data_IF_060949969995
#
_entry.id   IF_060949969995
#
_cell.length_a   1.000
_cell.length_b   1.000
_cell.length_c   1.000
_cell.angle_alpha   90.00
_cell.angle_beta   90.00
_cell.angle_gamma   90.00
#
_symmetry.space_group_name_H-M   'P 1'
#
loop_
_entity.id
_entity.type
_entity.pdbx_description
1 polymer ?
#
# COMPACT_ATOMS: atom_id res chain seq x y z
N UNK A 1 -72.39 18.17 45.16
CA UNK A 1 -70.85 18.29 45.70
C UNK A 1 -70.40 18.43 45.05
N UNK A 2 -70.15 19.71 44.50
CA UNK A 2 -68.82 20.74 43.72
C UNK A 2 -67.42 20.99 44.05
N UNK A 3 -66.29 20.26 43.42
CA UNK A 3 -64.94 20.45 43.95
C UNK A 3 -64.39 21.33 43.16
N UNK A 4 -63.98 22.52 43.19
CA UNK A 4 -63.48 23.68 42.29
C UNK A 4 -61.66 23.21 41.76
N UNK A 5 -61.72 23.79 40.68
CA UNK A 5 -60.51 23.48 40.16
C UNK A 5 -59.60 24.68 40.18
N UNK A 6 -58.55 24.96 41.05
CA UNK A 6 -57.68 25.75 41.14
C UNK A 6 -56.84 25.79 39.78
N UNK A 7 -56.98 26.34 39.08
CA UNK A 7 -55.77 27.58 38.27
C UNK A 7 -54.26 27.77 38.82
N UNK A 8 -53.47 27.01 38.25
CA UNK A 8 -51.81 26.93 38.53
C UNK A 8 -51.36 28.09 37.43
N UNK A 9 -50.45 29.18 37.44
CA UNK A 9 -50.25 29.94 36.67
C UNK A 9 -49.06 29.40 35.88
N UNK A 10 -48.66 29.44 34.62
CA UNK A 10 -47.06 29.14 34.31
C UNK A 10 -46.22 30.12 34.92
N UNK A 11 -45.04 29.81 35.30
CA UNK A 11 -43.81 30.16 35.49
C UNK A 11 -42.90 30.86 34.13
N UNK A 12 -41.81 31.71 34.16
CA UNK A 12 -41.66 32.41 32.98
C UNK A 12 -40.11 31.47 32.30
N UNK A 13 -40.34 31.24 31.14
CA UNK A 13 -39.87 30.67 30.75
C UNK A 13 -38.00 30.94 30.78
N UNK A 14 -36.70 30.95 31.08
CA UNK A 14 -35.66 30.93 31.41
C UNK A 14 -35.37 30.63 30.40
N UNK A 15 -34.82 31.64 29.33
CA UNK A 15 -33.93 31.65 28.14
C UNK A 15 -32.48 31.32 28.18
N UNK A 16 -32.31 29.99 28.41
CA UNK A 16 -30.94 29.74 28.11
C UNK A 16 -30.24 30.00 27.22
N UNK A 17 -29.29 31.15 27.27
CA UNK A 17 -28.25 31.53 26.17
C UNK A 17 -27.81 30.52 25.62
N UNK A 18 -27.43 30.59 24.16
CA UNK A 18 -26.85 29.32 23.39
C UNK A 18 -25.10 29.26 23.85
N UNK A 19 -25.25 27.82 24.67
CA UNK A 19 -23.16 27.90 24.56
C UNK A 19 -23.18 27.58 23.60
N UNK A 20 -21.61 28.33 23.18
CA UNK A 20 -21.16 28.29 21.86
C UNK A 20 -20.52 26.92 22.04
N UNK A 21 -21.27 26.53 21.22
CA UNK A 21 -20.06 25.33 20.44
C UNK A 21 -19.21 25.35 20.37
N UNK A 22 -17.72 25.45 20.93
CA UNK A 22 -16.51 25.40 20.37
C UNK A 22 -16.28 23.88 20.12
N UNK A 23 -16.62 23.56 18.63
CA UNK A 23 -16.30 21.99 18.27
C UNK A 23 -15.14 22.00 18.36
N UNK A 24 -14.65 20.96 19.29
CA UNK A 24 -13.63 20.29 19.81
C UNK A 24 -13.09 19.53 18.51
N UNK A 25 -11.86 20.28 17.76
CA UNK A 25 -11.26 19.66 16.84
C UNK A 25 -11.39 18.14 17.33
N UNK A 26 -10.76 17.77 15.73
CA UNK A 26 -10.57 16.23 16.13
C UNK A 26 -9.13 16.06 16.44
N UNK A 27 -8.73 15.00 16.83
CA UNK A 27 -7.12 14.59 16.62
C UNK A 27 -6.66 14.92 15.10
N UNK A 28 -7.14 14.42 14.45
CA UNK A 28 -6.96 14.28 12.90
C UNK A 28 -6.50 16.02 12.31
N UNK A 29 -7.64 16.68 12.75
CA UNK A 29 -7.59 18.30 12.61
C UNK A 29 -6.38 19.05 12.96
N UNK A 30 -6.33 18.49 14.58
CA UNK A 30 -5.42 19.13 15.16
C UNK A 30 -3.74 18.81 14.57
N UNK A 31 -3.29 17.43 14.28
CA UNK A 31 -2.35 17.09 13.88
C UNK A 31 -2.09 17.70 12.18
N UNK A 32 -2.97 18.10 11.38
CA UNK A 32 -3.17 18.30 10.03
C UNK A 32 -2.61 19.94 9.98
N UNK A 33 -3.31 21.09 11.30
CA UNK A 33 -2.86 22.04 11.58
C UNK A 33 -1.63 22.54 12.07
N UNK A 34 -1.35 21.42 12.72
CA UNK A 34 0.30 21.38 13.03
C UNK A 34 1.45 21.08 12.24
N UNK A 35 0.85 20.36 11.53
CA UNK A 35 2.06 19.69 10.33
C UNK A 35 2.20 20.73 9.25
N UNK A 36 1.04 21.98 8.95
CA UNK A 36 1.21 23.15 7.80
C UNK A 36 2.05 24.52 8.63
N UNK A 37 1.90 24.35 9.92
CA UNK A 37 2.57 24.97 10.58
C UNK A 37 4.09 24.76 10.80
N UNK A 38 4.37 23.91 11.41
CA UNK A 38 5.47 23.03 11.57
C UNK A 38 6.57 23.13 10.65
N UNK A 39 5.74 22.48 9.34
CA UNK A 39 6.59 21.67 7.96
C UNK A 39 6.15 22.33 6.51
N UNK A 40 6.33 23.44 6.66
CA UNK A 40 5.17 24.00 5.67
C UNK A 40 6.22 23.72 4.28
N UNK A 41 7.60 23.96 4.23
CA UNK A 41 8.03 23.41 2.91
C UNK A 41 7.81 21.82 2.27
N UNK A 42 7.72 21.45 3.29
CA UNK A 42 7.02 19.89 3.16
C UNK A 42 5.50 19.61 2.61
N UNK A 43 4.89 20.21 3.62
CA UNK A 43 3.47 20.76 2.85
C UNK A 43 3.04 21.15 1.71
N UNK A 44 3.97 22.08 1.42
CA UNK A 44 3.91 22.80 -0.07
C UNK A 44 4.36 21.51 -1.04
N UNK A 45 5.87 20.78 -0.67
CA UNK A 45 6.33 19.87 -1.47
C UNK A 45 5.08 18.92 -1.81
N UNK A 46 4.39 18.41 -0.86
CA UNK A 46 3.63 17.74 -1.18
C UNK A 46 2.28 17.84 -1.99
N UNK A 47 1.80 18.91 -2.35
CA UNK A 47 0.75 19.00 -3.40
C UNK A 47 1.38 19.80 -4.66
N UNK A 48 2.36 19.64 -4.96
CA UNK A 48 3.50 18.85 -6.39
C UNK A 48 2.57 17.52 -6.48
N UNK A 49 2.04 17.42 -8.14
CA UNK A 49 1.57 16.60 -8.20
C UNK A 49 3.24 15.23 -8.56
N UNK A 50 3.69 15.82 -9.11
CA UNK A 50 4.77 15.50 -9.41
C UNK A 50 6.33 14.73 -8.67
N UNK A 51 5.89 15.02 -6.96
CA UNK A 51 6.60 14.72 -6.20
C UNK A 51 6.33 13.34 -5.78
N UNK A 52 7.56 12.13 -5.93
CA UNK A 52 7.58 11.19 -5.58
C UNK A 52 8.07 10.86 -4.10
N UNK A 53 8.93 11.52 -3.33
CA UNK A 53 9.33 11.00 -2.26
C UNK A 53 10.00 12.49 -1.58
N UNK A 54 9.84 12.98 0.07
CA UNK A 54 10.18 13.50 0.76
C UNK A 54 11.43 13.11 1.35
N UNK A 55 12.42 13.38 1.85
CA UNK A 55 13.23 12.73 2.82
C UNK A 55 14.22 14.06 3.66
N UNK A 56 13.94 13.77 5.16
CA UNK A 56 14.79 14.91 5.73
C UNK A 56 16.05 13.82 6.56
N UNK A 57 17.10 14.28 6.56
CA UNK A 57 18.47 13.48 6.98
C UNK A 57 18.73 14.12 8.29
N UNK A 58 19.65 13.26 8.88
CA UNK A 58 20.42 13.62 10.15
C UNK A 58 20.99 15.42 10.25
N UNK A 59 21.31 15.55 9.18
CA UNK A 59 21.90 17.02 9.10
C UNK A 59 20.39 17.91 9.02
N UNK A 60 19.44 17.50 8.94
CA UNK A 60 17.86 18.51 8.85
C UNK A 60 17.89 19.19 7.42
N UNK A 61 18.65 18.52 6.36
CA UNK A 61 18.23 19.21 4.90
C UNK A 61 17.12 18.26 4.38
N UNK A 62 16.09 18.97 3.41
CA UNK A 62 14.91 18.32 3.08
C UNK A 62 15.74 17.87 1.54
N UNK A 63 15.63 16.61 1.27
CA UNK A 63 15.53 16.33 -0.14
C UNK A 63 14.49 15.48 -0.89
N UNK A 64 14.05 16.53 -1.91
CA UNK A 64 12.94 15.95 -2.61
C UNK A 64 13.11 15.26 -4.04
N UNK A 65 12.34 13.95 -3.66
CA UNK A 65 12.47 13.46 -4.94
C UNK A 65 10.88 13.74 -6.13
N UNK A 66 11.56 14.44 -7.34
CA UNK A 66 10.12 14.10 -8.22
C UNK A 66 10.45 13.61 -9.40
N UNK A 67 9.14 13.07 -10.23
CA UNK A 67 9.07 12.24 -11.07
C UNK A 67 10.16 12.78 -12.40
N UNK A 68 10.91 11.60 -12.39
CA UNK A 68 11.72 11.78 -13.88
C UNK A 68 12.96 12.86 -13.80
N UNK A 69 13.40 13.70 -12.48
CA UNK A 69 14.18 14.32 -12.15
C UNK A 69 15.18 13.85 -10.91
N UNK A 70 16.44 14.52 -10.97
CA UNK A 70 17.32 14.42 -9.96
C UNK A 70 17.11 14.95 -8.60
N UNK A 71 17.19 13.89 -7.46
CA UNK A 71 17.06 14.78 -6.26
C UNK A 71 17.94 15.85 -5.96
N UNK A 72 16.96 17.06 -5.28
CA UNK A 72 17.31 18.34 -4.93
C UNK A 72 17.39 18.79 -3.34
N UNK A 73 18.01 19.43 -2.95
CA UNK A 73 17.93 19.56 -1.65
C UNK A 73 16.78 20.86 -1.94
N UNK A 74 15.79 21.11 -1.28
CA UNK A 74 14.55 22.39 -1.17
C UNK A 74 14.59 23.19 0.09
N UNK A 75 15.48 22.50 1.58
CA UNK A 75 15.32 23.45 2.45
C UNK A 75 16.21 22.43 3.62
N UNK A 76 15.49 23.20 4.86
CA UNK A 76 16.41 22.33 6.29
C UNK A 76 15.27 22.77 7.46
N UNK A 77 15.26 21.94 8.29
CA UNK A 77 14.40 21.70 9.33
C UNK A 77 15.81 21.62 10.41
N UNK A 78 15.29 22.15 11.43
CA UNK A 78 15.94 22.11 13.34
C UNK A 78 15.74 20.83 13.81
N UNK A 79 16.19 19.90 14.06
CA UNK A 79 16.40 18.90 14.50
C UNK A 79 14.68 18.72 15.40
N UNK A 80 14.53 19.45 16.81
CA UNK A 80 13.37 19.96 17.40
C UNK A 80 12.37 20.03 16.79
N UNK A 81 12.32 21.12 14.97
CA UNK A 81 11.53 20.50 14.34
C UNK A 81 10.73 19.12 13.35
N UNK A 82 12.08 18.66 13.07
CA UNK A 82 12.08 17.29 12.57
C UNK A 82 11.78 16.17 13.75
N UNK A 83 11.93 16.02 15.42
CA UNK A 83 11.31 15.43 16.03
C UNK A 83 9.67 15.86 16.12
N UNK A 84 9.45 16.87 16.08
CA UNK A 84 7.98 18.11 16.25
C UNK A 84 6.87 16.47 15.12
N UNK A 85 7.42 16.61 14.12
CA UNK A 85 6.86 16.40 12.62
C UNK A 85 6.46 14.73 13.22
N UNK A 86 7.59 13.85 13.75
CA UNK A 86 7.51 13.04 14.01
C UNK A 86 6.28 12.00 15.14
N UNK A 87 6.64 12.86 15.87
CA UNK A 87 6.05 13.24 17.14
C UNK A 87 4.18 13.32 16.88
N UNK A 88 4.39 14.43 15.42
CA UNK A 88 2.78 14.27 15.49
C UNK A 88 2.43 13.45 14.66
N UNK A 89 2.86 12.69 13.65
CA UNK A 89 2.57 11.60 13.03
C UNK A 89 1.97 10.45 13.89
N UNK A 90 2.89 10.44 14.86
CA UNK A 90 2.56 8.93 16.23
C UNK A 90 1.75 9.38 17.15
N UNK A 91 0.94 10.82 17.47
CA UNK A 91 -0.09 10.83 17.96
C UNK A 91 -1.31 10.75 16.96
N UNK A 92 -0.80 10.98 15.82
CA UNK A 92 -2.05 10.85 14.96
C UNK A 92 -2.73 9.10 14.52
N UNK A 93 -1.30 8.68 15.40
CA UNK A 93 -1.67 7.21 15.14
C UNK A 93 -2.04 6.51 16.13
N UNK A 94 -2.12 7.12 17.67
CA UNK A 94 -2.76 6.56 18.45
C UNK A 94 -0.99 5.82 19.13
N UNK A 95 0.00 6.33 18.62
CA UNK A 95 1.42 5.79 19.37
C UNK A 95 2.37 6.78 19.74
N UNK A 96 2.91 6.72 20.51
CA UNK A 96 4.41 6.89 20.95
C UNK A 96 5.76 6.89 20.89
N UNK A 97 6.58 7.72 20.10
CA UNK A 97 7.76 7.49 19.65
C UNK A 97 8.43 7.96 20.97
N UNK A 98 9.35 7.15 21.55
CA UNK A 98 10.29 7.50 22.37
C UNK A 98 11.24 6.72 22.47
N UNK A 99 12.64 6.81 23.38
CA UNK A 99 13.86 6.35 23.04
C UNK A 99 13.97 4.55 23.56
N UNK A 100 12.60 4.43 23.95
CA UNK A 100 12.60 2.91 23.95
C UNK A 100 11.58 2.69 22.53
N UNK A 101 11.10 2.56 22.42
CA UNK A 101 10.59 2.80 20.96
C UNK A 101 10.86 4.01 19.78
N UNK A 102 12.10 4.40 19.11
CA UNK A 102 12.73 5.04 18.18
C UNK A 102 12.09 5.55 16.62
N UNK A 103 11.18 4.06 16.21
CA UNK A 103 10.73 4.06 14.82
C UNK A 103 9.55 4.37 14.77
N UNK A 104 8.78 4.83 13.88
CA UNK A 104 7.68 5.29 13.38
C UNK A 104 7.42 4.98 12.24
N UNK A 105 6.40 3.89 11.82
CA UNK A 105 5.71 3.57 10.26
C UNK A 105 4.26 3.96 10.54
N UNK A 106 3.75 4.39 9.33
CA UNK A 106 2.64 4.68 8.95
C UNK A 106 2.42 5.61 7.94
N UNK A 107 0.94 6.17 7.79
CA UNK A 107 0.17 7.38 7.30
C UNK A 107 0.50 8.54 7.29
N UNK A 108 1.10 9.67 6.53
CA UNK A 108 1.06 11.27 6.84
C UNK A 108 -0.06 11.31 6.96
N UNK A 109 -0.65 12.34 7.74
CA UNK A 109 -1.56 12.67 8.33
C UNK A 109 -2.16 13.66 6.78
N UNK A 110 -1.78 14.22 6.06
CA UNK A 110 -2.38 15.28 5.26
C UNK A 110 -2.86 14.49 3.90
N UNK A 111 -1.85 13.42 3.14
CA UNK A 111 -2.29 13.15 2.30
C UNK A 111 -2.29 11.07 2.16
N UNK A 112 -2.09 10.81 3.35
CA UNK A 112 -1.94 9.21 3.47
C UNK A 112 -0.32 8.54 2.79
N UNK A 113 0.21 9.60 2.80
CA UNK A 113 1.43 8.93 2.25
C UNK A 113 2.07 7.84 3.06
N UNK A 114 2.74 7.19 2.25
CA UNK A 114 3.83 6.61 3.70
C UNK A 114 4.64 7.06 4.58
N UNK A 115 4.85 7.03 5.54
CA UNK A 115 5.95 7.86 6.64
C UNK A 115 6.61 6.70 7.34
N UNK A 116 7.73 7.10 7.39
CA UNK A 116 8.85 6.24 8.20
C UNK A 116 9.52 7.37 8.51
N UNK A 117 9.73 7.06 10.61
CA UNK A 117 10.67 8.53 11.26
C UNK A 117 11.27 7.85 12.23
N UNK A 118 12.29 7.96 12.60
CA UNK A 118 13.44 7.28 13.62
C UNK A 118 13.91 8.43 14.52
N UNK A 119 14.07 8.18 15.66
CA UNK A 119 14.55 8.96 16.74
C UNK A 119 15.81 8.90 17.31
N UNK A 120 16.68 9.29 17.96
CA UNK A 120 17.82 8.90 18.25
C UNK A 120 17.26 7.49 19.86
N UNK A 121 18.26 6.53 20.09
CA UNK A 121 19.37 6.66 19.50
C UNK A 121 20.16 5.78 17.99
N UNK A 122 18.80 5.36 17.33
CA UNK A 122 19.13 4.93 16.05
C UNK A 122 19.47 5.51 15.51
N UNK A 123 19.00 7.31 15.52
CA UNK A 123 20.34 7.69 14.50
C UNK A 123 20.70 8.83 15.21
N UNK A 124 21.71 9.65 14.61
CA UNK A 124 22.42 11.00 15.10
C UNK A 124 21.36 12.12 15.77
N UNK A 125 20.61 12.36 14.88
CA UNK A 125 19.35 13.25 14.68
C UNK A 125 17.91 12.77 14.46
N UNK A 126 16.99 13.47 14.45
CA UNK A 126 15.59 12.84 14.03
C UNK A 126 15.63 12.66 12.77
N UNK A 127 15.12 11.61 12.08
CA UNK A 127 15.20 12.12 10.48
C UNK A 127 13.81 10.95 10.40
N UNK A 128 13.64 11.43 9.01
CA UNK A 128 12.28 11.06 8.12
C UNK A 128 12.16 10.51 6.79
N UNK A 129 11.20 9.97 6.22
CA UNK A 129 10.74 9.72 5.02
C UNK A 129 9.24 9.88 4.41
N UNK A 130 9.05 10.37 3.65
CA UNK A 130 7.28 10.74 3.20
C UNK A 130 7.40 10.04 1.35
N UNK A 131 6.54 9.18 0.76
CA UNK A 131 6.63 8.25 0.10
C UNK A 131 5.12 8.99 -0.38
N UNK A 132 5.51 9.50 -1.25
CA UNK A 132 3.92 9.54 -1.94
C UNK A 132 2.76 8.97 -2.86
N UNK A 133 1.85 7.98 -2.44
CA UNK A 133 1.27 7.29 -3.62
C UNK A 133 1.02 7.33 -4.47
N UNK A 134 1.38 6.97 -5.90
CA UNK A 134 0.93 7.06 -6.77
C UNK A 134 -0.31 7.93 -7.18
N UNK A 135 0.15 8.94 -8.40
CA UNK A 135 -0.87 9.50 -8.03
C UNK A 135 -2.00 9.36 -9.30
N UNK A 136 -1.42 8.50 -10.26
CA UNK A 136 -1.74 8.37 -11.52
C UNK A 136 -1.74 6.95 -12.02
N UNK A 137 -3.72 6.18 -12.16
CA UNK A 137 -3.53 4.70 -12.79
C UNK A 137 -3.63 5.32 -14.21
N UNK A 138 -2.25 3.98 -14.61
CA UNK A 138 -2.28 3.72 -16.17
C UNK A 138 -2.67 2.80 -16.50
N UNK A 139 -3.46 2.69 -17.61
CA UNK A 139 -3.93 1.57 -18.08
C UNK A 139 -2.71 0.63 -18.88
N UNK A 140 -3.34 -0.29 -19.31
CA UNK A 140 -2.16 -1.25 -19.94
C UNK A 140 -1.95 -1.28 -21.81
N UNK A 141 -2.92 -0.61 -21.95
CA UNK A 141 -2.83 0.47 -22.97
C UNK A 141 -1.95 1.58 -23.27
N UNK A 142 -2.24 2.81 -22.41
CA UNK A 142 -1.22 3.69 -21.77
C UNK A 142 0.04 2.76 -21.57
N UNK A 143 0.61 1.96 -20.93
CA UNK A 143 1.47 1.28 -20.49
C UNK A 143 2.38 0.97 -22.32
N UNK A 144 1.41 0.77 -23.03
CA UNK A 144 1.72 0.30 -24.59
C UNK A 144 2.77 1.25 -25.11
N UNK A 145 1.56 2.61 -25.06
CA UNK A 145 1.71 4.23 -25.61
C UNK A 145 2.77 4.28 -24.97
N UNK A 146 3.42 4.59 -23.96
CA UNK A 146 4.71 4.81 -23.47
C UNK A 146 5.68 3.98 -23.47
N UNK A 147 5.81 3.22 -24.21
CA UNK A 147 6.80 1.99 -24.76
C UNK A 147 7.60 1.15 -23.18
N UNK A 148 6.53 1.53 -22.07
CA UNK A 148 7.04 0.23 -21.13
C UNK A 148 6.38 -0.79 -21.23
N UNK A 149 5.72 -1.19 -22.10
CA UNK A 149 4.76 -2.49 -22.23
C UNK A 149 5.10 -2.90 -23.93
N UNK A 150 5.14 -4.06 -24.55
CA UNK A 150 4.90 -4.44 -25.53
C UNK A 150 3.48 -4.52 -25.82
N UNK A 151 3.20 -4.28 -26.95
CA UNK A 151 2.01 -4.71 -27.60
C UNK A 151 1.54 -6.59 -27.61
N UNK A 152 2.32 -6.85 -27.29
CA UNK A 152 2.27 -8.81 -26.87
C UNK A 152 2.17 -9.29 -25.82
N UNK A 153 2.84 -8.54 -25.01
CA UNK A 153 2.73 -8.55 -23.43
C UNK A 153 1.51 -7.82 -23.16
N UNK A 154 0.92 -6.69 -23.58
CA UNK A 154 -0.17 -6.13 -23.00
C UNK A 154 -1.49 -7.37 -23.20
N UNK A 155 -1.16 -7.77 -24.68
CA UNK A 155 -2.24 -8.99 -25.05
C UNK A 155 -2.38 -10.07 -23.70
N UNK A 156 -1.07 -10.86 -23.63
CA UNK A 156 -0.89 -11.38 -22.46
C UNK A 156 -1.40 -11.30 -20.98
N UNK A 157 -1.11 -10.11 -20.50
CA UNK A 157 -1.74 -9.74 -19.19
C UNK A 157 -2.95 -9.91 -19.40
N UNK A 158 -3.60 -8.82 -20.57
CA UNK A 158 -5.08 -9.03 -20.50
C UNK A 158 -5.88 -10.26 -20.58
N UNK A 159 -5.04 -11.02 -21.13
CA UNK A 159 -5.51 -12.49 -21.04
C UNK A 159 -5.57 -13.36 -20.04
N UNK A 160 -4.68 -13.07 -19.17
CA UNK A 160 -4.64 -13.42 -17.85
C UNK A 160 -5.24 -12.87 -17.09
N UNK A 161 -6.16 -11.74 -17.49
CA UNK A 161 -6.84 -11.45 -16.34
C UNK A 161 -8.25 -11.80 -16.43
N UNK A 162 -8.62 -12.01 -18.20
CA UNK A 162 -9.82 -12.63 -18.21
C UNK A 162 -9.89 -13.72 -17.75
N UNK A 163 -8.79 -14.71 -18.01
CA UNK A 163 -8.62 -15.93 -17.51
C UNK A 163 -8.68 -16.60 -16.14
N UNK A 164 -8.91 -15.18 -15.46
CA UNK A 164 -8.72 -15.39 -14.06
C UNK A 164 -7.27 -16.17 -13.44
N UNK A 165 -6.06 -15.99 -13.75
CA UNK A 165 -5.22 -16.33 -13.42
C UNK A 165 -4.06 -15.69 -12.50
N UNK A 166 -3.43 -16.16 -11.77
CA UNK A 166 -2.90 -15.66 -10.69
C UNK A 166 -1.18 -14.83 -11.14
N UNK A 167 -1.33 -14.13 -10.90
CA UNK A 167 -0.39 -12.94 -11.17
C UNK A 167 1.02 -12.25 -10.08
N UNK A 168 1.78 -12.59 -10.59
CA UNK A 168 3.41 -12.52 -9.58
C UNK A 168 3.95 -11.06 -10.76
N UNK A 169 4.03 -10.10 -10.26
CA UNK A 169 4.86 -8.69 -10.28
C UNK A 169 5.87 -8.72 -9.50
N UNK A 170 7.14 -8.93 -10.32
CA UNK A 170 8.48 -8.88 -9.82
C UNK A 170 9.30 -7.45 -10.40
N UNK A 171 9.98 -7.33 -9.62
CA UNK A 171 11.33 -6.26 -9.65
C UNK A 171 12.02 -5.66 -8.79
N UNK A 172 12.64 -4.99 -8.72
CA UNK A 172 13.86 -4.00 -7.77
C UNK A 172 12.45 -3.02 -6.95
N UNK A 173 13.37 -2.33 -5.87
CA UNK A 173 12.86 -1.00 -5.49
C UNK A 173 12.40 0.03 -6.64
N UNK A 174 11.70 1.14 -6.50
CA UNK A 174 11.47 1.74 -7.54
C UNK A 174 11.17 1.48 -8.82
N UNK A 175 10.97 0.08 -9.20
CA UNK A 175 11.10 -0.18 -10.64
C UNK A 175 9.57 -0.27 -11.43
N UNK A 176 8.09 0.18 -10.55
CA UNK A 176 7.31 0.33 -10.35
C UNK A 176 6.14 -0.69 -10.65
N UNK A 177 6.28 -1.97 -9.75
CA UNK A 177 5.70 -2.65 -9.60
C UNK A 177 4.68 -2.58 -8.83
N UNK A 178 4.04 -1.88 -8.19
CA UNK A 178 2.57 -1.40 -7.68
C UNK A 178 1.91 -0.55 -8.58
N UNK A 179 2.91 0.53 -9.38
CA UNK A 179 1.85 0.70 -10.86
C UNK A 179 1.57 0.10 -11.33
N UNK A 180 2.42 -0.79 -11.94
CA UNK A 180 1.59 -2.05 -12.82
C UNK A 180 0.50 -2.44 -12.22
N UNK A 181 1.07 -3.17 -10.97
CA UNK A 181 -0.69 -3.96 -10.13
C UNK A 181 -2.00 -2.91 -10.35
N UNK A 182 -1.72 -1.69 -9.97
CA UNK A 182 -2.68 -0.72 -10.62
C UNK A 182 -3.62 -0.99 -11.91
N UNK A 183 -2.76 -1.11 -12.90
CA UNK A 183 -2.64 -1.07 -14.33
C UNK A 183 -3.37 -2.23 -14.56
N UNK A 184 -3.02 -3.60 -13.95
CA UNK A 184 -3.74 -4.82 -13.85
C UNK A 184 -5.20 -4.99 -13.38
N UNK A 185 -5.02 -4.49 -12.04
CA UNK A 185 -6.26 -3.70 -10.82
C UNK A 185 -7.07 -3.27 -12.04
N UNK A 186 -6.68 -2.17 -12.96
CA UNK A 186 -8.18 -1.56 -13.51
C UNK A 186 -8.41 -2.29 -14.99
N UNK A 187 -7.72 -3.33 -15.43
CA UNK A 187 -8.09 -4.52 -15.73
C UNK A 187 -8.94 -5.55 -15.89
N UNK A 188 -9.02 -5.56 -14.47
CA UNK A 188 -10.03 -6.90 -13.63
C UNK A 188 -11.41 -5.88 -13.67
N UNK A 189 -11.24 -4.45 -13.15
CA UNK A 189 -12.48 -3.87 -12.96
C UNK A 189 -13.28 -3.63 -14.39
N UNK A 190 -12.65 -3.44 -15.42
CA UNK A 190 -12.99 -3.24 -16.66
C UNK A 190 -13.31 -4.39 -17.50
N UNK A 191 -12.61 -5.64 -17.06
CA UNK A 191 -13.23 -7.08 -17.57
C UNK A 191 -14.84 -7.21 -16.85
N UNK A 192 -14.90 -7.47 -15.38
CA UNK A 192 -15.79 -7.74 -14.61
C UNK A 192 -16.14 -6.54 -13.69
N UNK A 193 -17.17 -5.40 -13.59
CA UNK A 193 -16.87 -4.49 -12.36
C UNK A 193 -17.70 -5.48 -11.52
N UNK A 194 -18.69 -6.06 -11.83
CA UNK A 194 -19.18 -6.72 -10.15
C UNK A 194 -18.84 -7.34 -9.33
N UNK A 195 -16.91 -8.01 -9.83
CA UNK A 195 -16.00 -9.06 -8.50
C UNK A 195 -16.33 -8.20 -7.74
N UNK A 196 -15.87 -9.39 -6.55
CA UNK A 196 -15.74 -8.81 -4.91
C UNK A 196 -14.29 -8.60 -4.90
N UNK A 197 -13.54 -7.60 -5.08
CA UNK A 197 -11.88 -7.60 -4.81
C UNK A 197 -11.32 -7.24 -3.73
N UNK A 198 -10.33 -8.24 -2.88
CA UNK A 198 -9.80 -7.98 -1.81
C UNK A 198 -8.43 -7.41 -1.91
N UNK A 199 -7.77 -6.11 -1.06
CA UNK A 199 -6.39 -5.83 -1.07
C UNK A 199 -6.12 -5.59 0.02
N UNK A 200 -4.88 -6.28 0.52
CA UNK A 200 -4.04 -6.76 1.39
C UNK A 200 -2.68 -5.71 1.02
N UNK A 201 -2.55 -4.86 2.59
CA UNK A 201 -1.31 -4.10 1.83
C UNK A 201 -0.35 -3.61 3.58
N UNK A 202 1.08 -3.72 3.73
CA UNK A 202 1.56 -3.15 4.56
C UNK A 202 0.74 -1.36 4.80
N UNK A 203 1.01 -0.99 3.84
CA UNK A 203 0.45 0.39 3.92
C UNK A 203 -0.42 0.90 2.19
N UNK A 204 -1.34 1.56 2.07
CA UNK A 204 -2.13 1.76 1.40
C UNK A 204 -1.34 2.19 -0.04
N UNK A 205 -0.93 1.71 -1.03
CA UNK A 205 -0.17 1.90 -2.39
C UNK A 205 -0.80 1.81 -3.49
N UNK A 206 -2.03 0.74 -3.23
CA UNK A 206 -2.65 0.16 -4.60
C UNK A 206 -3.93 0.86 -4.26
N UNK A 207 -4.32 1.56 -5.79
CA UNK A 207 -5.41 2.01 -6.20
C UNK A 207 -6.68 1.41 -6.59
N UNK A 208 -8.01 1.12 -6.36
CA UNK A 208 -8.69 0.36 -6.85
C UNK A 208 -10.36 1.49 -6.87
N UNK A 209 -10.26 0.94 -8.84
CA UNK A 209 -11.54 1.67 -8.92
C UNK A 209 -12.86 0.82 -9.15
N UNK A 210 -12.78 -0.58 -8.29
CA UNK A 210 -14.07 -1.32 -8.35
C UNK A 210 -15.12 -0.79 -7.45
N UNK A 211 -16.36 -0.87 -8.11
CA UNK A 211 -17.53 -0.54 -6.77
C UNK A 211 -16.93 -1.44 -5.56
N UNK A 212 -16.80 -2.53 -5.34
CA UNK A 212 -17.34 -3.74 -4.96
C UNK A 212 -15.81 -4.19 -4.16
N UNK A 213 -15.10 -3.26 -3.70
CA UNK A 213 -14.43 -3.71 -2.94
C UNK A 213 -13.65 -3.76 -1.05
N UNK A 214 -12.61 -4.55 -0.86
CA UNK A 214 -11.97 -4.22 0.58
C UNK A 214 -10.74 -4.07 0.65
N UNK A 215 -10.18 -2.83 1.22
CA UNK A 215 -8.88 -2.83 1.72
C UNK A 215 -8.23 -2.89 2.88
N UNK A 216 -7.57 -3.57 3.49
CA UNK A 216 -7.29 -4.20 4.59
C UNK A 216 -5.18 -3.57 4.64
N UNK A 217 -5.16 -3.26 5.76
CA UNK A 217 -3.53 -2.91 6.10
C UNK A 217 -3.58 -3.61 7.56
N UNK A 218 -2.06 -3.87 7.83
CA UNK A 218 -1.06 -4.66 9.05
C UNK A 218 -0.87 -3.36 9.58
N UNK A 219 -1.15 -3.87 11.06
CA UNK A 219 -1.10 -3.54 11.68
C UNK A 219 0.14 -4.04 12.98
N UNK A 220 0.83 -3.24 13.96
CA UNK A 220 1.51 -3.97 15.08
C UNK A 220 0.79 -5.23 15.65
N UNK A 221 -0.73 -4.95 15.69
CA UNK A 221 -1.12 -6.57 16.46
C UNK A 221 -1.62 -7.17 15.29
N UNK A 222 -1.85 -7.29 13.82
CA UNK A 222 -2.65 -7.37 12.64
C UNK A 222 -1.50 -7.90 11.57
N UNK A 223 -1.49 -8.71 11.63
CA UNK A 223 -0.26 -9.27 10.31
C UNK A 223 -0.64 -9.86 9.12
N UNK A 224 0.29 -9.60 8.31
CA UNK A 224 -0.78 -10.04 7.09
C UNK A 224 -1.06 -11.71 6.66
N UNK A 225 -0.80 -12.83 7.27
CA UNK A 225 -1.07 -13.84 7.69
C UNK A 225 -2.61 -14.01 8.67
N UNK A 226 -3.15 -12.95 9.55
CA UNK A 226 -4.57 -12.87 10.07
C UNK A 226 -5.30 -12.09 8.75
N UNK A 227 -4.68 -11.45 8.15
CA UNK A 227 -5.73 -10.96 6.92
C UNK A 227 -6.24 -11.49 6.26
N UNK A 228 -4.98 -12.51 5.45
CA UNK A 228 -5.33 -13.58 4.40
C UNK A 228 -6.89 -14.32 4.87
N UNK A 229 -6.14 -14.71 5.88
CA UNK A 229 -7.06 -15.46 6.69
C UNK A 229 -8.73 -15.25 7.05
N UNK A 230 -8.90 -13.87 7.16
CA UNK A 230 -9.96 -13.29 7.50
C UNK A 230 -11.07 -12.61 6.22
N UNK A 231 -10.17 -12.67 5.06
CA UNK A 231 -10.47 -12.81 3.95
C UNK A 231 -10.98 -13.04 3.09
N UNK A 232 -10.95 -14.96 3.22
CA UNK A 232 -10.97 -16.27 2.95
C UNK A 232 -12.73 -16.43 3.73
N UNK A 233 -13.30 -15.64 4.53
CA UNK A 233 -14.32 -15.55 5.40
C UNK A 233 -15.04 -14.74 4.98
N UNK A 234 -14.66 -13.53 3.57
CA UNK A 234 -14.91 -12.70 3.40
C UNK A 234 -16.28 -12.76 1.83
N UNK A 235 -15.99 -13.62 1.37
CA UNK A 235 -16.35 -13.78 0.40
C UNK A 235 -15.30 -13.37 -0.96
N UNK A 236 -14.58 -13.18 -1.24
CA UNK A 236 -13.39 -12.90 -2.58
C UNK A 236 -13.88 -13.26 -3.62
N UNK A 237 -13.92 -12.79 -4.53
CA UNK A 237 -13.83 -13.39 -6.34
C UNK A 237 -12.20 -13.08 -6.75
N UNK A 238 -11.76 -11.95 -5.99
CA UNK A 238 -9.94 -11.74 -6.34
C UNK A 238 -9.37 -11.41 -5.27
N UNK A 239 -8.34 -12.12 -4.95
CA UNK A 239 -7.24 -11.66 -3.40
C UNK A 239 -6.00 -11.41 -4.32
N UNK A 240 -5.77 -9.92 -3.95
CA UNK A 240 -4.74 -8.89 -4.04
C UNK A 240 -3.76 -8.79 -2.70
N UNK A 241 -2.42 -8.95 -2.63
CA UNK A 241 -1.26 -8.42 -1.87
C UNK A 241 -0.30 -7.35 -2.61
N UNK A 242 -0.13 -6.69 -1.78
CA UNK A 242 0.82 -5.19 -2.45
C UNK A 242 2.21 -5.84 -2.30
N UNK A 243 2.58 -6.36 -1.56
CA UNK A 243 3.87 -6.71 -1.55
C UNK A 243 4.16 -8.01 -0.45
N UNK A 244 4.64 -9.21 -1.15
CA UNK A 244 4.88 -10.34 -0.09
C UNK A 244 6.47 -10.33 0.68
N UNK A 245 6.24 -10.58 1.69
CA UNK A 245 7.73 -10.06 2.60
C UNK A 245 8.18 -11.41 3.40
N UNK A 246 7.15 -11.74 3.60
CA UNK A 246 7.35 -13.07 5.02
C UNK A 246 6.66 -14.59 4.84
N UNK A 247 6.54 -15.45 5.42
CA UNK A 247 5.73 -15.87 5.55
C UNK A 247 4.48 -16.47 5.14
N UNK A 248 3.96 -15.36 4.89
CA UNK A 248 2.09 -15.21 4.82
C UNK A 248 2.41 -15.87 3.02
N UNK A 249 3.65 -15.50 2.41
CA UNK A 249 3.26 -16.64 0.98
C UNK A 249 2.98 -17.61 0.77
N UNK A 250 2.74 -18.49 2.10
CA UNK A 250 2.05 -19.69 1.74
C UNK A 250 0.60 -19.77 2.04
N UNK A 251 0.37 -18.75 3.22
CA UNK A 251 -1.31 -18.46 3.30
C UNK A 251 -1.88 -17.97 1.90
N UNK A 252 -1.14 -16.96 1.24
CA UNK A 252 -1.46 -16.51 -0.36
C UNK A 252 -1.43 -17.18 -1.35
N UNK A 253 -0.69 -18.41 -1.65
CA UNK A 253 -1.28 -19.20 -2.44
C UNK A 253 -1.64 -20.61 -2.38
N UNK A 254 -2.18 -20.36 -0.68
CA UNK A 254 -3.43 -22.05 -0.58
C UNK A 254 -4.32 -21.10 -0.18
N UNK A 255 -4.65 -19.65 -0.50
CA UNK A 255 -6.05 -18.81 -1.11
C UNK A 255 -6.16 -18.51 -2.01
N UNK A 256 -5.32 -18.48 -3.07
CA UNK A 256 -5.15 -19.01 -4.64
C UNK A 256 -5.25 -20.10 -5.32
N UNK A 257 -5.09 -21.64 -4.28
CA UNK A 257 -5.49 -22.58 -4.94
C UNK A 257 -6.94 -23.07 -4.10
N UNK A 258 -7.53 -22.30 -3.49
CA UNK A 258 -9.04 -22.76 -3.07
C UNK A 258 -9.88 -22.06 -3.43
N UNK A 259 -9.81 -22.20 -4.80
CA UNK A 259 -11.15 -21.39 -5.61
C UNK A 259 -11.27 -19.68 -5.30
N UNK A 260 -10.32 -19.06 -4.77
CA UNK A 260 -9.82 -17.92 -5.24
C UNK A 260 -8.86 -17.40 -6.41
N UNK A 261 -9.01 -17.76 -7.50
CA UNK A 261 -7.78 -17.47 -8.52
C UNK A 261 -7.89 -16.15 -8.98
N UNK A 262 -7.31 -15.88 -9.66
CA UNK A 262 -7.44 -14.54 -10.72
C UNK A 262 -6.51 -13.51 -9.71
N UNK A 263 -5.71 -13.76 -8.59
CA UNK A 263 -5.17 -12.80 -8.03
C UNK A 263 -4.02 -12.13 -8.63
N UNK A 264 -3.29 -11.36 -7.56
CA UNK A 264 -2.62 -10.79 -8.08
C UNK A 264 -1.44 -10.31 -7.01
N UNK A 265 -0.11 -10.34 -6.71
CA UNK A 265 0.85 -9.75 -5.54
C UNK A 265 1.70 -9.13 -6.31
N UNK A 266 2.92 -8.54 -5.42
CA UNK A 266 4.45 -7.80 -5.87
C UNK A 266 5.19 -9.05 -4.92
N UNK A 267 6.59 -9.21 -5.36
CA UNK A 267 7.75 -9.49 -5.14
C UNK A 267 9.01 -9.21 -5.36
N UNK A 268 9.41 -8.80 -4.44
CA UNK A 268 11.52 -8.30 -4.71
C UNK A 268 11.79 -9.48 -5.23
N UNK A 269 12.41 -9.35 -6.50
CA UNK A 269 13.34 -10.17 -7.54
C UNK A 269 14.04 -9.51 -8.41
N UNK A 270 14.91 -10.09 -8.91
CA UNK A 270 16.25 -9.73 -10.47
C UNK A 270 15.10 -10.14 -11.65
N UNK A 271 14.43 -11.01 -11.73
CA UNK A 271 13.93 -12.20 -12.66
C UNK A 271 12.98 -12.65 -13.08
N UNK A 272 12.22 -13.40 -13.68
CA UNK A 272 10.95 -13.94 -13.37
C UNK A 272 11.25 -15.14 -12.93
N UNK A 273 12.01 -16.16 -12.97
CA UNK A 273 12.37 -17.21 -12.48
C UNK A 273 13.10 -17.08 -11.02
N UNK A 274 14.05 -16.12 -10.67
CA UNK A 274 14.64 -15.52 -9.25
C UNK A 274 13.20 -15.34 -8.55
N UNK A 275 12.20 -14.92 -9.02
CA UNK A 275 11.05 -14.49 -8.40
C UNK A 275 10.12 -15.81 -7.44
N UNK A 276 10.12 -16.83 -9.11
CA UNK A 276 9.70 -18.23 -7.71
C UNK A 276 10.63 -18.69 -6.80
N UNK A 277 11.77 -18.48 -7.30
CA UNK A 277 13.05 -18.97 -6.10
C UNK A 277 13.11 -18.14 -5.07
N UNK A 278 12.58 -17.21 -5.01
CA UNK A 278 12.34 -16.29 -3.72
C UNK A 278 11.14 -16.29 -3.04
N UNK A 279 9.77 -16.47 -3.70
CA UNK A 279 8.99 -17.41 -3.51
C UNK A 279 8.90 -18.59 -2.24
N UNK A 280 9.39 -19.67 -2.70
CA UNK A 280 10.23 -20.81 -2.02
C UNK A 280 11.06 -20.45 -0.84
N UNK A 281 12.06 -19.76 -0.86
CA UNK A 281 12.41 -18.91 0.51
C UNK A 281 11.55 -18.67 1.18
N UNK A 282 10.40 -17.71 0.88
CA UNK A 282 9.49 -16.99 2.45
C UNK A 282 8.48 -18.08 2.52
N UNK A 283 8.34 -18.91 1.50
CA UNK A 283 7.14 -20.17 2.16
C UNK A 283 8.21 -20.88 3.33
N UNK A 284 9.72 -21.42 2.86
CA UNK A 284 10.31 -21.66 3.59
C UNK A 284 10.41 -21.02 4.99
N UNK A 285 9.87 -20.07 5.37
CA UNK A 285 9.94 -19.44 6.80
C UNK A 285 9.07 -19.80 7.40
N UNK A 286 7.62 -20.09 6.98
CA UNK A 286 6.41 -20.75 7.64
C UNK A 286 6.64 -21.98 8.23
N UNK A 287 6.19 -21.90 9.51
CA UNK A 287 6.33 -22.94 10.48
C UNK A 287 5.17 -24.39 10.07
N UNK A 288 4.41 -24.29 9.08
CA UNK A 288 3.74 -25.19 8.45
C UNK A 288 3.80 -25.69 7.18
N UNK A 289 5.12 -24.73 6.34
CA UNK A 289 5.68 -25.66 5.17
C UNK A 289 5.74 -26.78 4.98
N UNK A 290 5.12 -26.96 3.53
CA UNK A 290 5.03 -28.25 3.20
C UNK A 290 6.54 -28.68 2.99
N UNK A 291 7.02 -30.18 2.58
CA UNK A 291 8.14 -30.35 2.51
C UNK A 291 8.84 -30.35 0.94
N UNK A 292 7.82 -30.41 -0.13
CA UNK A 292 7.65 -30.28 -1.11
C UNK A 292 7.64 -28.59 -1.86
N UNK A 293 7.70 -27.68 -1.46
CA UNK A 293 7.15 -26.18 -1.98
C UNK A 293 6.89 -25.89 -3.18
N UNK A 294 7.69 -25.93 -4.37
CA UNK A 294 8.64 -25.66 -5.92
C UNK A 294 6.63 -26.56 -6.54
N UNK A 295 6.58 -27.96 -6.10
CA UNK A 295 5.01 -27.64 -7.22
C UNK A 295 3.87 -27.19 -6.49
N UNK A 296 3.55 -26.68 -5.22
CA UNK A 296 2.31 -25.62 -4.79
C UNK A 296 2.72 -24.49 -5.20
N UNK A 297 3.90 -23.69 -5.58
CA UNK A 297 3.73 -22.64 -6.14
C UNK A 297 3.52 -22.96 -7.94
N UNK A 298 3.99 -23.79 -8.36
CA UNK A 298 3.36 -24.26 -10.05
C UNK A 298 2.03 -24.25 -10.14
N UNK A 299 1.37 -24.73 -9.24
CA UNK A 299 0.17 -24.89 -9.16
C UNK A 299 -0.69 -23.34 -8.63
N UNK A 300 -0.26 -22.50 -8.01
CA UNK A 300 -0.64 -21.21 -7.51
C UNK A 300 -0.19 -20.21 -8.36
N UNK A 301 0.77 -20.37 -8.98
CA UNK A 301 1.35 -19.01 -9.63
C UNK A 301 1.25 -19.50 -11.35
N UNK A 302 0.73 -18.88 -11.92
CA UNK A 302 0.58 -18.78 -13.33
C UNK A 302 1.18 -17.84 -14.23
N UNK A 303 1.37 -16.81 -13.93
CA UNK A 303 2.18 -15.95 -14.59
C UNK A 303 3.34 -14.82 -13.87
N UNK A 304 4.49 -14.59 -13.99
CA UNK A 304 5.40 -14.02 -13.40
C UNK A 304 5.75 -13.12 -14.51
N UNK A 305 5.84 -11.44 -13.97
CA UNK A 305 5.92 -10.08 -14.79
C UNK A 305 7.07 -9.48 -14.67
N UNK A 306 8.28 -9.46 -15.13
CA UNK A 306 9.13 -8.71 -14.62
C UNK A 306 9.28 -7.32 -15.13
N UNK A 307 9.66 -6.49 -14.68
CA UNK A 307 9.53 -5.19 -14.60
C UNK A 307 10.46 -4.53 -14.23
N UNK A 308 11.54 -3.58 -14.84
CA UNK A 308 12.61 -3.28 -13.75
C UNK A 308 12.67 -1.61 -14.62
N UNK A 309 13.63 -1.02 -13.81
CA UNK A 309 14.52 0.36 -14.40
C UNK A 309 15.13 0.23 -15.32
N UNK A 310 15.42 0.75 -16.48
CA UNK A 310 16.49 0.86 -17.42
C UNK A 310 16.86 2.39 -17.53
N UNK A 311 17.63 2.56 -18.77
CA UNK A 311 18.13 3.76 -18.64
C UNK A 311 17.76 5.01 -19.47
N UNK A 312 16.78 4.10 -20.21
CA UNK A 312 15.47 4.66 -20.93
C UNK A 312 13.93 4.94 -19.98
N UNK A 313 13.83 4.74 -18.93
CA UNK A 313 12.84 4.72 -18.24
C UNK A 313 12.30 3.11 -17.66
N UNK A 314 11.19 2.85 -17.13
CA UNK A 314 10.97 1.56 -16.66
C UNK A 314 10.12 0.79 -17.95
N UNK A 315 10.83 -0.57 -17.82
CA UNK A 315 10.30 -1.50 -19.08
C UNK A 315 9.63 -2.81 -18.42
N UNK A 316 9.15 -3.11 -18.69
CA UNK A 316 8.42 -4.90 -18.31
C UNK A 316 9.08 -6.02 -19.54
N UNK A 317 10.83 -6.23 -19.01
CA UNK A 317 11.57 -7.14 -19.68
C UNK A 317 11.20 -8.59 -19.81
N UNK A 318 10.21 -9.35 -19.01
CA UNK A 318 9.68 -10.57 -19.61
C UNK A 318 8.43 -10.94 -18.90
N UNK A 319 8.02 -12.15 -19.48
CA UNK A 319 6.40 -12.46 -19.20
C UNK A 319 7.11 -14.08 -18.80
N UNK A 320 6.74 -14.42 -18.15
CA UNK A 320 6.83 -16.00 -17.54
C UNK A 320 5.62 -16.77 -17.34
N UNK A 321 5.13 -17.62 -18.00
CA UNK A 321 3.70 -18.63 -18.09
C UNK A 321 4.45 -19.67 -17.24
N UNK A 322 4.14 -20.16 -15.99
CA UNK A 322 4.15 -21.53 -15.31
C UNK A 322 3.23 -21.98 -15.65
N UNK A 323 3.33 -23.75 -16.19
CA UNK A 323 2.31 -24.20 -16.58
C UNK A 323 2.58 -25.66 -15.87
N UNK A 324 3.41 -26.05 -15.02
CA UNK A 324 3.50 -26.85 -13.76
C UNK A 324 4.37 -27.06 -13.25
N UNK A 325 5.04 -28.22 -12.57
CA UNK A 325 6.05 -28.72 -11.95
C UNK A 325 6.57 -30.52 -12.40
N UNK A 326 7.67 -30.87 -12.88
CA UNK A 326 7.97 -31.88 -13.23
C UNK A 326 9.69 -32.17 -13.02
N UNK A 327 9.96 -33.08 -12.65
CA UNK A 327 10.93 -33.81 -12.17
C UNK A 327 11.89 -32.86 -11.47
N UNK A 328 11.74 -31.96 -10.34
CA UNK A 328 12.57 -31.33 -9.65
C UNK A 328 12.46 -29.49 -10.57
N UNK A 329 11.95 -29.25 -11.57
CA UNK A 329 11.59 -27.97 -12.20
C UNK A 329 10.51 -27.31 -12.00
N UNK A 330 10.57 -26.20 -12.45
CA UNK A 330 9.65 -25.50 -12.95
C UNK A 330 8.62 -25.56 -14.27
N UNK A 331 7.79 -25.92 -14.96
CA UNK A 331 7.38 -26.17 -16.23
C UNK A 331 7.28 -24.38 -17.05
N UNK A 332 8.13 -23.88 -17.44
CA UNK A 332 8.01 -22.49 -17.73
C UNK A 332 7.91 -22.15 -19.11
N UNK A 333 7.29 -21.08 -19.92
CA UNK A 333 7.84 -21.06 -21.00
C UNK A 333 7.61 -19.44 -20.83
N UNK A 334 8.15 -18.58 -21.84
CA UNK A 334 8.49 -16.94 -22.04
C UNK A 334 7.60 -16.68 -23.23
N UNK A 335 6.41 -15.34 -22.99
CA UNK A 335 6.02 -15.42 -23.61
C UNK A 335 6.00 -13.53 -24.70
#
# INVERSE_FOLDING_TARGET
>A
MTMQSTSASPLPDSQTAPTSAISAMSVKERAKRKLERDAREIVSALQDPDTVEIMVNADGRIWLEKLGQKITCIGSLQAAQTEAVIKTVAGYHGKEVTRYNPIIEGEFPLDNSRFAGQLPPVVTSPTFAIRKKAVAIFTLDQYVENGVLSPRHCNVIKQAVRDHRNILVIGGTGSGKTTLINAIIFGMVLNDPDERIFILEDTGEIQCAAQNFVQYHTTLDVDMTQLLKTTLRMRPDRILVGEVRGAEALDLLDAWNTGHEGGAATLHANDALSGLTRLESLISRNNYAPAEIKPLIAEAVDVVIHIARTKHGRQVHEILEVYGFKRGNYQTRRL
#
